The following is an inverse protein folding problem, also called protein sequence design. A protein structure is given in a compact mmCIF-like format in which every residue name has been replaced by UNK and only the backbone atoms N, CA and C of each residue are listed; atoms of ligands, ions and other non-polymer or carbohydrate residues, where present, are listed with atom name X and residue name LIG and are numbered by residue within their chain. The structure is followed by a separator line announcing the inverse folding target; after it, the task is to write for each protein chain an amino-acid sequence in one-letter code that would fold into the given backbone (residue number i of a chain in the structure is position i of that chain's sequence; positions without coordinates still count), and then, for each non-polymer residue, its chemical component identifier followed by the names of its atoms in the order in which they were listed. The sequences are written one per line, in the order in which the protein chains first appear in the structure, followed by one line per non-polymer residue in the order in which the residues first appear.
data_IF_796012480642
#
_entry.id   IF_796012480642
#
_cell.length_a   1.000
_cell.length_b   1.000
_cell.length_c   1.000
_cell.angle_alpha   90.00
_cell.angle_beta   90.00
_cell.angle_gamma   90.00
#
_symmetry.space_group_name_H-M   'P 1'
#
loop_
_entity.id
_entity.type
_entity.pdbx_description
1 polymer ?
#
# COMPACT_ATOMS: atom_id res chain seq x y z
N UNK A 1 24.97 -8.49 36.22
CA UNK A 1 24.23 -8.49 35.01
C UNK A 1 24.69 -7.39 34.06
N UNK A 2 24.74 -7.91 32.66
CA UNK A 2 25.66 -7.54 32.03
C UNK A 2 25.00 -7.06 31.33
N UNK A 3 24.74 -5.32 30.70
CA UNK A 3 23.90 -4.68 30.05
C UNK A 3 24.03 -4.44 28.35
N UNK A 4 23.53 -4.88 27.67
CA UNK A 4 23.58 -5.17 26.25
C UNK A 4 23.18 -3.26 25.94
N UNK A 5 24.17 -2.77 24.90
CA UNK A 5 24.46 -1.95 24.40
C UNK A 5 23.78 -2.06 22.66
N UNK A 6 22.72 -1.68 22.48
CA UNK A 6 22.31 -1.70 20.92
C UNK A 6 21.94 -0.32 20.09
N UNK A 7 22.73 -0.21 19.02
CA UNK A 7 22.36 1.03 18.31
C UNK A 7 22.07 0.75 17.37
N UNK A 8 20.84 1.57 17.19
CA UNK A 8 19.73 1.74 16.02
C UNK A 8 19.82 2.98 15.33
N UNK A 9 19.79 2.53 13.83
CA UNK A 9 19.72 4.05 12.79
C UNK A 9 18.29 4.16 12.40
N UNK A 10 17.93 5.57 13.05
CA UNK A 10 16.78 6.04 12.51
C UNK A 10 16.93 7.27 11.11
N UNK A 11 15.71 7.19 10.29
CA UNK A 11 15.51 7.62 9.79
C UNK A 11 14.76 8.66 9.02
N UNK A 12 15.07 9.91 8.87
CA UNK A 12 14.18 10.92 9.17
C UNK A 12 13.65 11.37 7.25
N UNK A 13 12.23 11.88 7.17
CA UNK A 13 12.21 12.56 5.71
C UNK A 13 11.21 13.48 6.14
N UNK A 14 11.77 14.44 5.77
CA UNK A 14 11.22 16.08 5.52
C UNK A 14 10.42 16.25 3.83
N UNK A 15 9.68 16.04 4.39
CA UNK A 15 8.71 17.19 2.83
C UNK A 15 7.93 18.44 3.43
N UNK A 16 7.65 19.23 2.49
CA UNK A 16 7.21 20.24 2.59
C UNK A 16 7.12 21.37 3.90
N UNK A 17 8.77 21.24 4.19
CA UNK A 17 9.21 21.68 5.86
C UNK A 17 8.35 20.48 7.14
N UNK A 18 7.69 19.62 6.90
CA UNK A 18 7.47 18.75 7.43
C UNK A 18 8.03 17.47 7.93
N UNK A 19 9.19 17.49 8.90
CA UNK A 19 10.47 16.18 9.36
C UNK A 19 9.29 15.14 10.13
N UNK A 20 9.31 14.20 9.56
CA UNK A 20 8.83 12.42 10.30
C UNK A 20 10.31 11.97 10.70
N UNK A 21 10.35 11.35 11.66
CA UNK A 21 10.70 10.24 12.06
C UNK A 21 10.43 8.87 11.53
N UNK A 22 10.74 8.30 10.49
CA UNK A 22 9.95 6.53 10.50
C UNK A 22 10.44 5.73 11.20
N UNK A 23 9.30 5.04 11.34
CA UNK A 23 9.37 3.74 12.14
C UNK A 23 10.35 2.53 11.13
N UNK A 24 11.12 1.82 11.99
CA UNK A 24 11.76 0.59 10.92
C UNK A 24 10.53 -0.46 10.82
N UNK A 25 9.53 -0.27 10.90
CA UNK A 25 8.55 -1.36 10.47
C UNK A 25 7.90 -1.19 9.28
N UNK A 26 8.33 0.39 8.49
CA UNK A 26 7.76 1.09 7.65
C UNK A 26 8.81 1.03 6.56
N UNK A 27 10.18 0.51 7.13
CA UNK A 27 11.21 0.00 6.15
C UNK A 27 11.40 -1.28 5.70
N UNK A 28 11.70 -1.40 4.47
CA UNK A 28 12.24 -2.63 4.25
C UNK A 28 13.14 -2.73 3.27
N UNK A 29 14.63 -3.36 3.68
CA UNK A 29 15.32 -3.53 2.28
C UNK A 29 15.38 -4.84 1.80
N UNK A 30 15.38 -4.89 0.39
CA UNK A 30 15.22 -6.04 -0.94
C UNK A 30 16.56 -5.53 -1.74
N UNK A 31 17.07 -6.56 -2.11
CA UNK A 31 18.62 -6.34 -3.09
C UNK A 31 19.32 -5.05 -2.78
N UNK A 32 19.51 -4.56 -1.72
CA UNK A 32 20.41 -3.64 -1.24
C UNK A 32 19.72 -2.40 -1.59
N UNK A 33 18.23 -2.37 -1.71
CA UNK A 33 17.98 -1.46 -1.76
C UNK A 33 16.87 -0.98 -0.78
N UNK A 34 16.56 0.16 0.10
CA UNK A 34 15.70 0.43 1.34
C UNK A 34 14.23 0.78 0.78
N UNK A 35 12.91 0.50 0.74
CA UNK A 35 11.76 0.37 0.53
C UNK A 35 11.36 1.04 1.90
N UNK A 36 10.38 2.29 0.94
CA UNK A 36 9.44 2.74 2.41
C UNK A 36 8.13 2.32 2.03
N UNK A 37 7.48 1.58 2.99
CA UNK A 37 5.71 1.05 3.09
C UNK A 37 5.03 2.10 3.25
N UNK A 38 4.16 2.79 2.25
CA UNK A 38 3.13 3.86 2.24
C UNK A 38 2.00 3.13 2.29
N UNK A 39 1.95 2.95 3.99
CA UNK A 39 0.73 2.91 5.03
C UNK A 39 -0.26 4.00 4.55
N UNK A 40 -1.31 4.46 4.55
CA UNK A 40 -1.88 5.48 4.35
C UNK A 40 -2.75 5.92 5.57
N UNK A 41 -2.76 4.50 6.32
CA UNK A 41 -3.46 4.74 7.59
C UNK A 41 -2.70 4.89 9.05
N UNK A 42 -1.46 4.99 8.36
CA UNK A 42 -0.05 5.78 9.65
C UNK A 42 0.18 6.65 9.80
N UNK A 43 -0.24 7.54 11.16
CA UNK A 43 -0.18 8.96 11.13
C UNK A 43 1.14 9.24 10.48
N UNK A 44 2.08 8.90 10.77
CA UNK A 44 3.39 9.34 10.41
C UNK A 44 3.36 9.47 9.32
N UNK A 45 3.14 8.77 8.14
CA UNK A 45 2.91 9.27 6.46
C UNK A 45 2.34 10.24 6.28
N UNK A 46 0.63 10.25 7.08
CA UNK A 46 -0.31 10.97 6.48
C UNK A 46 0.13 12.44 6.87
N UNK A 47 0.56 12.77 8.09
CA UNK A 47 1.49 13.90 9.01
C UNK A 47 2.53 14.32 7.37
N UNK A 48 3.40 13.48 7.30
CA UNK A 48 4.51 13.92 5.99
C UNK A 48 3.65 14.26 5.15
N UNK A 49 2.96 13.61 4.50
CA UNK A 49 2.33 13.69 2.53
C UNK A 49 1.70 15.01 3.05
N UNK A 50 0.99 15.46 3.93
CA UNK A 50 -0.22 16.84 4.22
C UNK A 50 0.07 17.93 4.63
N UNK A 51 1.38 17.39 5.38
CA UNK A 51 2.21 19.03 5.91
C UNK A 51 1.22 19.55 6.71
N UNK A 52 1.86 20.79 7.50
CA UNK A 52 1.47 21.59 8.03
C UNK A 52 -0.04 22.46 7.01
N UNK A 53 0.21 22.40 6.16
CA UNK A 53 -0.59 23.10 5.05
C UNK A 53 -2.47 22.41 5.24
N UNK A 54 -2.81 21.77 5.50
CA UNK A 54 -3.88 20.60 5.80
C UNK A 54 -4.25 20.24 7.52
N UNK A 55 -4.62 20.60 7.76
CA UNK A 55 -5.05 20.69 9.44
C UNK A 55 -6.10 19.26 9.37
N UNK A 56 -5.33 18.08 9.68
CA UNK A 56 -5.31 16.60 9.05
C UNK A 56 -6.30 16.22 10.76
N UNK A 57 -7.59 15.51 10.85
CA UNK A 57 -8.14 15.40 11.49
C UNK A 57 -7.44 14.37 12.35
N UNK A 58 -7.26 14.22 13.92
CA UNK A 58 -6.68 13.30 15.19
C UNK A 58 -6.87 11.91 14.28
N UNK A 59 -7.44 11.00 13.58
CA UNK A 59 -7.38 10.11 12.73
C UNK A 59 -7.58 10.18 11.37
N UNK A 60 -6.65 11.39 10.26
CA UNK A 60 -6.76 11.37 9.25
C UNK A 60 -5.85 9.84 8.45
N UNK A 61 -6.36 9.30 7.46
CA UNK A 61 -6.05 8.51 7.26
C UNK A 61 -6.09 8.40 5.74
N UNK A 62 -4.93 8.03 4.76
CA UNK A 62 -5.20 8.46 3.22
C UNK A 62 -5.03 6.82 2.75
N UNK A 63 -5.78 5.90 3.55
CA UNK A 63 -5.64 4.39 2.53
C UNK A 63 -6.80 4.37 2.00
N UNK A 64 -7.96 5.54 2.19
CA UNK A 64 -8.95 4.91 1.26
C UNK A 64 -8.71 6.65 -0.07
N UNK A 65 -8.92 7.45 -0.01
CA UNK A 65 -8.20 8.20 -0.62
C UNK A 65 -7.62 7.47 -2.32
N UNK A 66 -8.79 8.63 -2.85
CA UNK A 66 -8.62 8.08 -4.59
C UNK A 66 -7.34 7.89 -5.34
N UNK A 67 -6.18 9.02 -5.23
CA UNK A 67 -4.77 8.77 -5.09
C UNK A 67 -4.18 7.65 -4.64
N UNK A 68 -4.34 7.20 -3.62
CA UNK A 68 -4.19 5.83 -3.17
C UNK A 68 -4.57 4.82 -3.68
N UNK A 69 -5.73 4.73 -4.28
CA UNK A 69 -6.27 3.67 -4.39
C UNK A 69 -5.64 3.77 -6.16
N UNK A 70 -5.51 5.01 -6.90
CA UNK A 70 -5.29 5.00 -8.28
C UNK A 70 -3.63 4.74 -8.36
N UNK A 71 -2.53 4.55 -7.29
CA UNK A 71 -1.29 4.52 -6.94
C UNK A 71 -1.37 2.56 -6.85
N UNK A 72 -2.11 2.04 -6.06
CA UNK A 72 -2.06 0.55 -5.90
C UNK A 72 -2.59 0.25 -7.50
N UNK A 73 -3.85 0.42 -8.39
CA UNK A 73 -3.77 0.01 -9.71
C UNK A 73 -2.76 0.12 -10.25
N UNK A 74 -2.20 1.28 -10.78
CA UNK A 74 -1.15 1.53 -11.42
C UNK A 74 0.26 0.10 -10.74
N UNK A 75 0.14 -0.24 -9.56
CA UNK A 75 1.19 -1.04 -9.50
C UNK A 75 1.23 -2.47 -9.56
N UNK A 76 -0.44 -2.82 -9.67
CA UNK A 76 -0.86 -3.88 -9.58
C UNK A 76 -1.30 -4.29 -11.49
N UNK A 77 -1.19 -3.24 -12.30
CA UNK A 77 -1.02 -3.36 -13.51
C UNK A 77 0.21 -3.52 -14.39
N UNK A 78 1.26 -2.26 -13.69
CA UNK A 78 2.94 -2.93 -13.88
C UNK A 78 3.03 -4.16 -13.44
N UNK A 79 2.62 -4.67 -12.14
CA UNK A 79 2.87 -5.73 -12.09
C UNK A 79 2.39 -7.48 -12.49
N UNK A 80 0.65 -7.08 -12.74
CA UNK A 80 1.07 -8.47 -14.12
C UNK A 80 1.30 -8.24 -15.64
N UNK A 81 1.98 -6.64 -16.04
CA UNK A 81 2.41 -6.83 -17.25
C UNK A 81 3.95 -7.63 -16.84
N UNK A 82 4.57 -7.30 -15.83
CA UNK A 82 6.11 -8.04 -15.35
C UNK A 82 5.76 -9.04 -15.57
N UNK A 83 4.54 -9.99 -14.98
CA UNK A 83 4.40 -11.71 -15.00
C UNK A 83 3.69 -11.96 -16.27
N UNK A 84 3.36 -10.98 -17.29
CA UNK A 84 2.80 -11.88 -18.42
C UNK A 84 4.10 -11.92 -19.54
N UNK A 85 5.55 -10.87 -19.15
CA UNK A 85 6.26 -10.65 -19.98
C UNK A 85 7.13 -12.29 -19.88
N UNK A 86 7.35 -12.36 -18.51
CA UNK A 86 8.02 -13.71 -17.78
C UNK A 86 7.33 -15.13 -18.57
N UNK A 87 6.03 -15.09 -18.81
CA UNK A 87 5.43 -16.01 -19.29
C UNK A 87 5.41 -16.96 -20.24
N UNK A 88 5.38 -15.07 -21.31
CA UNK A 88 5.71 -15.45 -22.93
C UNK A 88 7.11 -15.90 -23.21
N UNK A 89 7.90 -15.30 -22.16
CA UNK A 89 9.53 -16.12 -22.49
C UNK A 89 9.94 -17.32 -21.85
N UNK A 90 9.08 -17.88 -20.96
CA UNK A 90 8.68 -19.87 -20.72
C UNK A 90 8.44 -20.10 -22.06
N UNK A 91 6.98 -19.55 -22.36
CA UNK A 91 7.13 -20.43 -23.19
C UNK A 91 7.73 -20.55 -25.26
N UNK A 92 8.56 -19.93 -25.27
CA UNK A 92 9.79 -19.79 -26.14
C UNK A 92 10.53 -20.78 -26.20
N UNK A 93 10.83 -21.27 -25.21
CA UNK A 93 11.77 -22.72 -24.74
C UNK A 93 10.78 -23.79 -24.30
N UNK A 94 9.60 -24.22 -24.33
CA UNK A 94 9.35 -25.47 -24.56
C UNK A 94 8.24 -25.78 -25.50
N UNK A 95 8.56 -25.33 -26.72
CA UNK A 95 8.19 -25.72 -28.21
C UNK A 95 9.35 -26.63 -28.67
N UNK A 96 9.90 -27.46 -28.02
CA UNK A 96 11.05 -28.27 -28.58
C UNK A 96 10.36 -29.88 -28.31
N UNK A 97 9.65 -30.05 -28.80
CA UNK A 97 8.85 -31.34 -29.84
C UNK A 97 8.12 -32.74 -28.77
N UNK A 98 7.46 -33.10 -29.01
CA UNK A 98 6.47 -33.90 -27.90
C UNK A 98 5.00 -34.00 -28.18
N UNK A 99 4.32 -35.09 -28.88
CA UNK A 99 3.33 -35.68 -29.43
C UNK A 99 2.50 -35.92 -28.60
N UNK A 100 0.91 -35.64 -28.64
CA UNK A 100 -0.47 -35.83 -28.38
C UNK A 100 -0.46 -36.12 -26.64
N UNK A 101 -1.94 -35.20 -26.51
CA UNK A 101 -3.51 -35.86 -26.07
C UNK A 101 -3.88 -35.22 -25.23
N UNK A 102 -5.09 -34.22 -25.28
CA UNK A 102 -6.23 -33.48 -24.57
C UNK A 102 -6.83 -34.61 -23.55
N UNK A 103 -6.52 -34.29 -22.37
CA UNK A 103 -7.34 -35.52 -21.14
C UNK A 103 -7.41 -33.92 -20.12
N UNK A 104 -8.74 -33.78 -20.64
CA UNK A 104 -9.36 -32.21 -19.27
C UNK A 104 -8.96 -32.75 -17.62
N UNK A 105 -8.11 -32.26 -17.53
CA UNK A 105 -8.10 -32.36 -15.45
C UNK A 105 -8.21 -31.47 -14.77
N UNK A 106 -9.24 -31.40 -14.79
CA UNK A 106 -9.72 -29.81 -13.83
C UNK A 106 -8.56 -29.86 -12.59
N UNK A 107 -7.20 -29.77 -12.12
CA UNK A 107 -6.39 -29.56 -11.40
C UNK A 107 -6.77 -27.88 -11.29
N UNK A 108 -7.01 -28.03 -10.13
CA UNK A 108 -6.99 -26.58 -9.30
C UNK A 108 -5.37 -26.03 -9.89
N UNK A 109 -5.95 -24.75 -10.06
CA UNK A 109 -4.67 -24.19 -10.73
C UNK A 109 -3.52 -23.90 -9.44
N UNK A 110 -2.52 -24.64 -9.43
CA UNK A 110 -1.69 -24.21 -8.09
C UNK A 110 -1.24 -22.91 -8.39
N UNK A 111 -1.94 -21.94 -7.39
CA UNK A 111 -1.20 -21.09 -7.59
C UNK A 111 0.05 -20.65 -7.34
N UNK A 112 0.58 -20.15 -8.52
CA UNK A 112 1.96 -20.35 -8.52
C UNK A 112 2.68 -19.73 -7.58
N UNK A 113 3.41 -19.74 -6.10
CA UNK A 113 4.31 -18.67 -5.63
C UNK A 113 4.81 -17.99 -6.04
N UNK A 114 4.06 -16.73 -6.30
CA UNK A 114 4.72 -15.70 -7.00
C UNK A 114 6.40 -15.36 -6.44
N UNK A 115 7.31 -15.02 -6.81
CA UNK A 115 8.45 -14.51 -5.95
C UNK A 115 8.46 -13.11 -6.11
N UNK A 116 9.09 -12.26 -4.96
CA UNK A 116 9.23 -10.99 -4.78
C UNK A 116 10.37 -10.17 -5.91
N UNK A 117 9.33 -8.96 -6.58
CA UNK A 117 10.00 -8.16 -7.92
C UNK A 117 9.62 -6.96 -7.31
N UNK A 118 10.55 -6.18 -8.15
CA UNK A 118 10.76 -5.08 -8.40
C UNK A 118 10.14 -4.52 -9.63
N UNK A 119 9.44 -3.07 -9.57
CA UNK A 119 8.20 -2.64 -10.70
C UNK A 119 8.39 -1.76 -10.64
N UNK A 120 8.50 -0.85 -11.98
CA UNK A 120 8.65 0.41 -12.20
C UNK A 120 7.12 0.90 -12.54
N UNK A 121 6.81 2.00 -11.90
CA UNK A 121 5.57 2.93 -12.16
C UNK A 121 6.01 4.49 -12.56
N UNK A 122 5.11 4.83 -13.55
CA UNK A 122 4.83 6.14 -14.14
C UNK A 122 4.19 6.87 -13.06
N UNK A 123 5.03 7.98 -12.22
CA UNK A 123 4.32 9.06 -11.68
C UNK A 123 4.48 10.67 -11.56
N UNK A 124 3.98 11.13 -13.19
CA UNK A 124 4.23 12.67 -13.41
C UNK A 124 5.40 12.35 -14.01
N UNK A 125 5.74 11.58 -14.72
CA UNK A 125 6.79 11.41 -15.70
C UNK A 125 8.34 10.83 -14.59
N UNK A 126 7.91 10.41 -13.63
CA UNK A 126 8.88 9.79 -12.74
C UNK A 126 9.04 8.40 -12.85
N UNK A 127 10.07 7.95 -13.33
CA UNK A 127 9.68 6.66 -12.78
C UNK A 127 10.27 5.77 -11.53
N UNK A 128 9.29 5.34 -10.72
CA UNK A 128 9.18 5.21 -9.34
C UNK A 128 9.37 3.58 -9.12
N UNK A 129 10.41 3.22 -8.64
CA UNK A 129 10.97 1.97 -8.34
C UNK A 129 9.88 1.41 -6.90
N UNK A 130 8.69 0.30 -7.63
CA UNK A 130 7.73 -0.06 -6.26
C UNK A 130 8.45 -1.57 -6.22
N UNK A 131 8.36 -1.94 -5.09
CA UNK A 131 8.63 -3.27 -4.52
C UNK A 131 7.15 -3.91 -4.40
N UNK A 132 7.19 -5.54 -4.53
CA UNK A 132 5.76 -5.71 -5.15
C UNK A 132 6.08 -7.05 -4.60
N UNK A 133 5.42 -7.69 -3.17
CA UNK A 133 5.59 -8.86 -2.55
C UNK A 133 4.58 -10.01 -3.16
N UNK A 134 5.64 -11.24 -3.45
CA UNK A 134 4.86 -11.91 -4.49
C UNK A 134 3.71 -12.83 -3.80
N UNK A 135 3.71 -12.56 -2.62
CA UNK A 135 2.54 -13.28 -1.66
C UNK A 135 1.80 -12.22 -1.28
N UNK A 136 0.37 -11.84 -1.66
CA UNK A 136 -0.64 -11.09 -0.93
C UNK A 136 -0.74 -9.71 -1.63
N UNK A 137 -0.30 -10.11 -2.53
CA UNK A 137 -0.09 -8.44 -3.52
C UNK A 137 -1.01 -7.51 -3.28
N UNK A 138 -2.34 -7.69 -3.14
CA UNK A 138 -3.74 -7.04 -3.69
C UNK A 138 -3.76 -6.33 -1.94
N UNK A 139 -3.34 -6.89 -0.71
CA UNK A 139 -3.44 -6.67 0.33
C UNK A 139 -2.06 -5.98 1.47
N UNK A 140 -1.34 -5.90 0.19
CA UNK A 140 -0.10 -5.54 0.80
C UNK A 140 0.05 -3.91 0.42
N UNK A 141 0.47 -2.68 1.59
CA UNK A 141 0.46 -1.74 1.48
C UNK A 141 1.67 -1.49 0.02
N UNK A 142 1.57 0.14 -0.62
CA UNK A 142 2.84 0.35 -1.73
C UNK A 142 4.31 0.32 -1.43
N UNK A 143 4.98 -0.46 -1.27
CA UNK A 143 6.30 -0.22 -1.06
C UNK A 143 7.36 0.61 -2.14
N UNK A 144 7.78 2.02 -1.70
CA UNK A 144 8.51 2.90 -3.09
C UNK A 144 10.18 3.17 -2.53
N UNK A 145 10.86 2.92 -3.38
CA UNK A 145 12.01 2.92 -3.16
C UNK A 145 12.62 4.23 -1.99
N UNK A 146 13.49 4.14 -1.29
CA UNK A 146 13.86 5.12 -0.59
C UNK A 146 14.88 6.23 -1.27
N UNK A 147 14.10 7.03 -2.48
CA UNK A 147 15.25 7.99 -3.28
C UNK A 147 14.54 9.32 -3.61
N UNK A 148 14.40 10.10 -2.98
CA UNK A 148 14.33 11.62 -3.14
C UNK A 148 13.38 11.91 -4.34
N UNK A 149 14.18 11.62 -5.20
CA UNK A 149 12.98 12.28 -6.91
C UNK A 149 11.89 11.52 -6.77
N UNK A 150 11.83 9.91 -6.73
CA UNK A 150 11.03 9.00 -6.69
C UNK A 150 10.08 9.17 -5.25
N UNK A 151 10.37 9.75 -4.47
CA UNK A 151 9.27 10.07 -3.12
C UNK A 151 8.83 11.20 -2.91
N UNK A 152 9.19 12.14 -3.27
CA UNK A 152 8.37 13.22 -3.64
C UNK A 152 7.31 13.68 -4.55
N UNK A 153 7.25 12.99 -6.09
CA UNK A 153 6.92 12.79 -7.13
C UNK A 153 5.49 11.86 -6.46
N UNK A 154 5.63 11.06 -5.83
CA UNK A 154 4.85 10.09 -4.68
C UNK A 154 4.05 10.69 -3.92
N UNK A 155 4.60 11.61 -3.00
CA UNK A 155 4.14 12.39 -1.58
C UNK A 155 3.47 13.56 -2.59
N UNK A 156 4.03 14.11 -3.65
CA UNK A 156 2.77 15.19 -4.52
C UNK A 156 2.02 14.82 -5.24
N UNK A 157 1.38 13.64 -5.69
CA UNK A 157 0.65 12.86 -5.96
C UNK A 157 -0.13 12.52 -5.17
N UNK A 158 0.13 12.08 -4.02
CA UNK A 158 -0.88 11.38 -2.53
C UNK A 158 -1.36 13.00 -2.19
N UNK A 159 -0.65 14.39 -2.12
CA UNK A 159 -0.78 15.17 -1.34
C UNK A 159 -2.46 15.63 -2.21
N UNK A 160 -2.53 15.58 -3.42
CA UNK A 160 -3.76 15.72 -3.94
C UNK A 160 -5.01 15.50 -3.50
N UNK A 161 -4.95 14.45 -2.51
CA UNK A 161 -6.03 13.41 -1.37
C UNK A 161 -6.00 14.19 -0.10
N UNK A 162 -5.03 14.89 0.51
CA UNK A 162 -5.44 15.22 1.41
C UNK A 162 -6.41 16.32 2.20
N UNK A 163 -6.63 17.29 1.30
CA UNK A 163 -8.06 18.37 1.59
C UNK A 163 -9.53 16.95 1.72
N UNK A 164 -9.03 16.26 1.14
CA UNK A 164 -10.38 15.28 0.92
C UNK A 164 -10.63 14.36 2.02
N UNK A 165 -9.20 14.20 2.89
CA UNK A 165 -9.41 13.09 3.61
C UNK A 165 -10.16 12.91 4.92
N UNK A 166 -11.71 11.97 4.64
CA UNK A 166 -12.71 12.33 5.38
C UNK A 166 -11.95 11.44 6.53
N UNK A 167 -12.62 12.26 7.74
CA UNK A 167 -12.68 11.65 9.17
C UNK A 167 -13.57 10.79 9.08
N UNK A 168 -13.42 9.49 8.36
CA UNK A 168 -14.01 7.96 8.84
C UNK A 168 -14.27 7.50 9.77
N UNK A 169 -14.51 8.21 11.02
CA UNK A 169 -15.52 7.53 11.84
C UNK A 169 -15.93 6.53 11.49
N UNK A 170 -15.65 4.99 11.29
CA UNK A 170 -16.14 3.86 10.87
C UNK A 170 -17.81 3.67 11.39
N UNK A 171 -18.79 3.90 10.98
CA UNK A 171 -19.55 3.50 11.70
C UNK A 171 -20.01 2.09 12.23
N UNK A 172 -20.02 1.85 13.57
CA UNK A 172 -19.82 0.39 13.56
C UNK A 172 -21.29 -0.21 13.58
N UNK A 173 -21.34 -0.89 12.80
CA UNK A 173 -22.71 -1.59 12.68
C UNK A 173 -22.43 -2.93 13.18
N UNK A 174 -23.41 -2.76 14.19
CA UNK A 174 -23.08 -3.46 15.65
C UNK A 174 -24.20 -4.67 15.01
N UNK A 175 -23.48 -5.99 14.58
CA UNK A 175 -24.03 -7.24 14.25
C UNK A 175 -23.89 -8.16 14.81
N UNK A 176 -25.26 -8.83 15.09
CA UNK A 176 -25.14 -9.79 16.58
C UNK A 176 -26.34 -9.78 17.27
N UNK A 177 -26.19 -10.40 17.90
CA UNK A 177 -27.36 -10.64 18.98
C UNK A 177 -27.78 -9.23 20.10
N UNK A 178 -26.63 -8.75 19.36
CA UNK A 178 -27.09 -7.25 20.56
C UNK A 178 -27.57 -5.91 20.01
N UNK A 179 -28.06 -5.82 18.33
CA UNK A 179 -29.08 -5.09 17.83
C UNK A 179 -30.03 -4.86 18.27
N UNK A 180 -30.73 -5.35 19.11
CA UNK A 180 -32.19 -5.26 19.29
C UNK A 180 -32.40 -4.20 20.79
N UNK A 181 -31.14 -3.98 21.37
CA UNK A 181 -31.46 -3.19 22.78
C UNK A 181 -31.02 -1.64 22.56
N UNK A 182 -31.23 -1.28 21.59
CA UNK A 182 -31.09 0.14 21.44
C UNK A 182 -31.63 0.83 20.49
N UNK A 183 -33.37 0.50 20.41
CA UNK A 183 -34.29 0.96 19.91
C UNK A 183 -35.50 1.20 20.97
N UNK A 184 -34.96 1.63 21.76
CA UNK A 184 -36.16 2.25 22.86
C UNK A 184 -35.50 3.76 23.55
N UNK A 185 -35.07 4.49 22.93
CA UNK A 185 -34.33 5.68 23.59
C UNK A 185 -34.87 7.09 22.32
N UNK A 186 -35.34 6.98 21.22
CA UNK A 186 -35.39 7.88 20.46
C UNK A 186 -36.95 8.35 20.14
N UNK A 187 -38.16 8.39 21.05
CA UNK A 187 -38.55 8.90 21.11
C UNK A 187 -39.47 10.08 22.25
N UNK A 188 -39.16 10.88 22.79
CA UNK A 188 -39.39 11.95 23.73
C UNK A 188 -38.40 12.82 23.83
N UNK A 189 -38.40 13.97 22.60
CA UNK A 189 -38.01 16.10 22.87
C UNK A 189 -38.98 16.29 21.56
N UNK A 190 -40.49 16.19 21.91
CA UNK A 190 -41.17 17.62 21.35
C UNK A 190 -41.28 18.76 22.61
N UNK A 191 -40.63 20.02 22.04
CA UNK A 191 -40.86 20.84 22.83
C UNK A 191 -39.70 21.82 22.35
N UNK A 192 -39.74 23.04 21.92
CA UNK A 192 -40.92 23.91 22.02
C UNK A 192 -41.27 24.80 20.42
#
# INVERSE_FOLDING_TARGET
MAGKVEITRAVALTFDGTTQAIPAELLRDFDGTTFLKLRGSKPEIAKLVCGSSCRLPKNASLANGAKMQELKAKRLAAWQNVCLEEAEQEEDNIFGGGDCNPTETNAPSKKRQREDCVVTVDIFGTDVKVFCPGKRMQQNDVQVALDESQLSAVFQFLKADCPAAPSSKRQYKKSGRYSALSKEDEEDEECE
#
